data_IF_808150644980
#
_entry.id   IF_808150644980
#
_cell.length_a   1.000
_cell.length_b   1.000
_cell.length_c   1.000
_cell.angle_alpha   90.00
_cell.angle_beta   90.00
_cell.angle_gamma   90.00
#
_symmetry.space_group_name_H-M   'P 1'
#
loop_
_entity.id
_entity.type
_entity.pdbx_description
1 polymer ?
#
# COMPACT_ATOMS: atom_id res chain seq x y z
N UNK A 1 -71.09 45.33 15.54
CA UNK A 1 -69.87 45.99 14.65
C UNK A 1 -68.34 45.62 15.04
N UNK A 2 -68.58 44.33 13.99
CA UNK A 2 -67.15 43.50 13.62
C UNK A 2 -65.95 44.53 12.42
N UNK A 3 -65.08 44.41 12.65
CA UNK A 3 -64.16 44.63 11.72
C UNK A 3 -63.16 43.81 11.40
N UNK A 4 -63.77 42.98 10.16
CA UNK A 4 -62.68 42.10 9.32
C UNK A 4 -61.47 43.06 9.29
N UNK A 5 -60.34 42.41 9.18
CA UNK A 5 -59.12 42.86 8.53
C UNK A 5 -58.72 41.72 7.77
N UNK A 6 -58.65 42.07 6.49
CA UNK A 6 -58.21 41.69 4.97
C UNK A 6 -56.58 41.43 5.13
N UNK A 7 -56.09 40.11 5.64
CA UNK A 7 -54.58 39.78 5.45
C UNK A 7 -54.54 39.69 3.91
N UNK A 8 -53.93 39.82 2.61
CA UNK A 8 -53.38 39.21 1.67
C UNK A 8 -51.97 38.42 1.26
N UNK A 9 -51.96 37.50 1.03
CA UNK A 9 -51.05 36.86 1.13
C UNK A 9 -50.74 36.46 -0.41
N UNK A 10 -49.38 37.38 -0.37
CA UNK A 10 -49.16 37.40 -2.18
C UNK A 10 -48.47 35.97 -2.54
N UNK A 11 -48.95 35.64 -2.95
CA UNK A 11 -48.78 33.86 -4.25
C UNK A 11 -47.63 34.03 -4.98
N UNK A 12 -46.44 34.56 -4.40
CA UNK A 12 -44.55 34.27 -5.60
C UNK A 12 -44.66 33.05 -5.62
N UNK A 13 -45.43 32.52 -6.90
CA UNK A 13 -45.13 31.56 -7.84
C UNK A 13 -43.08 31.21 -8.05
N UNK A 14 -42.50 30.85 -7.20
CA UNK A 14 -41.13 30.47 -7.42
C UNK A 14 -41.28 29.01 -8.23
N UNK A 15 -41.40 29.05 -9.59
CA UNK A 15 -40.97 28.49 -10.76
C UNK A 15 -39.24 27.30 -10.53
N UNK A 16 -40.07 26.07 -9.65
CA UNK A 16 -39.02 24.59 -9.84
C UNK A 16 -38.09 24.83 -11.08
N UNK A 17 -36.82 25.08 -10.90
CA UNK A 17 -35.79 24.99 -12.36
C UNK A 17 -36.05 23.38 -12.45
N UNK A 18 -36.60 23.46 -14.04
CA UNK A 18 -36.25 21.63 -14.85
C UNK A 18 -34.85 21.26 -14.20
N UNK A 19 -35.15 19.87 -13.89
CA UNK A 19 -33.33 19.44 -14.00
C UNK A 19 -32.93 19.95 -15.77
N UNK A 20 -31.62 20.21 -15.75
CA UNK A 20 -30.83 20.56 -16.79
C UNK A 20 -30.64 19.31 -16.67
N UNK A 21 -30.75 18.40 -18.15
CA UNK A 21 -30.38 17.46 -18.48
C UNK A 21 -29.12 17.45 -19.03
N UNK A 22 -28.12 17.11 -18.30
CA UNK A 22 -26.67 17.50 -18.37
C UNK A 22 -26.07 16.67 -19.94
N UNK A 23 -24.96 17.61 -20.41
CA UNK A 23 -24.55 16.90 -21.67
C UNK A 23 -24.55 15.21 -21.79
N UNK A 24 -25.58 14.68 -22.62
CA UNK A 24 -25.47 12.96 -23.02
C UNK A 24 -23.70 12.74 -23.42
N UNK A 25 -23.51 12.12 -22.26
CA UNK A 25 -21.97 11.57 -22.80
C UNK A 25 -22.34 10.43 -23.59
N UNK A 26 -21.68 11.34 -24.56
CA UNK A 26 -21.56 10.59 -25.78
C UNK A 26 -20.63 9.87 -25.53
N UNK A 27 -20.77 8.19 -25.63
CA UNK A 27 -19.43 7.49 -25.36
C UNK A 27 -18.38 8.07 -26.73
N UNK A 28 -17.41 8.28 -26.25
CA UNK A 28 -16.01 8.73 -27.03
C UNK A 28 -15.46 7.12 -26.39
N UNK A 29 -15.19 6.41 -27.86
CA UNK A 29 -14.65 4.73 -28.29
C UNK A 29 -13.71 5.29 -27.14
N UNK A 30 -13.52 5.09 -25.79
CA UNK A 30 -12.18 4.73 -24.98
C UNK A 30 -11.07 3.58 -25.50
N UNK A 31 -10.37 4.09 -26.47
CA UNK A 31 -8.72 3.23 -26.53
C UNK A 31 -8.75 2.40 -25.77
N UNK A 32 -8.27 1.04 -26.00
CA UNK A 32 -7.98 -0.18 -25.07
C UNK A 32 -6.61 -0.08 -24.45
N UNK A 33 -6.25 -0.30 -23.20
CA UNK A 33 -5.37 -0.48 -22.31
C UNK A 33 -4.31 -1.54 -23.36
N UNK A 34 -4.77 -2.17 -24.15
CA UNK A 34 -3.71 -2.79 -25.15
C UNK A 34 -3.39 -2.30 -25.79
N UNK A 35 -4.48 -1.78 -26.81
CA UNK A 35 -4.12 -0.73 -28.12
C UNK A 35 -2.71 0.61 -27.96
N UNK A 36 -3.19 0.97 -26.32
CA UNK A 36 -2.44 1.88 -26.12
C UNK A 36 -0.79 1.62 -25.87
N UNK A 37 -0.46 0.15 -25.53
CA UNK A 37 0.72 -0.55 -25.50
C UNK A 37 2.02 -0.29 -26.35
N UNK A 38 1.08 -0.10 -27.77
CA UNK A 38 1.77 -0.04 -29.28
C UNK A 38 2.14 1.67 -29.01
N UNK A 39 1.84 2.46 -28.62
CA UNK A 39 1.67 3.87 -28.82
C UNK A 39 3.01 4.70 -27.99
N UNK A 40 4.35 4.72 -28.26
CA UNK A 40 5.61 5.56 -28.24
C UNK A 40 4.67 6.65 -26.86
N UNK A 41 4.46 7.25 -27.25
CA UNK A 41 3.73 8.54 -26.23
C UNK A 41 3.37 7.88 -24.79
N UNK A 42 2.68 6.90 -24.68
CA UNK A 42 2.41 6.28 -23.81
C UNK A 42 3.57 5.61 -22.49
N UNK A 43 4.13 5.24 -23.25
CA UNK A 43 5.57 5.07 -22.62
C UNK A 43 6.39 5.92 -22.11
N UNK A 44 6.45 6.97 -22.80
CA UNK A 44 7.48 7.73 -22.79
C UNK A 44 6.77 9.03 -21.19
N UNK A 45 5.00 8.82 -20.91
CA UNK A 45 4.24 9.05 -19.87
C UNK A 45 4.70 8.39 -18.56
N UNK A 46 4.35 7.23 -18.54
CA UNK A 46 4.96 6.16 -17.86
C UNK A 46 6.04 6.41 -17.55
N UNK A 47 7.13 6.60 -18.52
CA UNK A 47 8.77 6.43 -17.85
C UNK A 47 8.39 7.84 -17.30
N UNK A 48 8.73 8.84 -17.55
CA UNK A 48 8.04 10.38 -17.12
C UNK A 48 7.20 9.98 -15.59
N UNK A 49 6.19 9.23 -15.16
CA UNK A 49 5.07 9.48 -14.33
C UNK A 49 6.49 8.52 -13.07
N UNK A 50 6.92 7.48 -13.36
CA UNK A 50 7.99 6.63 -12.39
C UNK A 50 9.17 6.67 -12.30
N UNK A 51 9.71 8.30 -12.69
CA UNK A 51 11.21 8.76 -12.57
C UNK A 51 10.62 10.06 -11.83
N UNK A 52 9.52 10.68 -12.01
CA UNK A 52 8.94 11.72 -10.82
C UNK A 52 8.47 11.44 -9.40
N UNK A 53 7.91 9.15 -9.52
CA UNK A 53 7.84 9.15 -8.18
C UNK A 53 8.95 8.40 -7.49
N UNK A 54 10.34 8.25 -7.55
CA UNK A 54 11.44 7.84 -7.56
C UNK A 54 11.26 6.21 -7.19
N UNK A 55 10.45 6.13 -8.94
CA UNK A 55 10.53 4.08 -8.60
C UNK A 55 11.12 4.02 -9.68
N UNK A 56 12.21 4.57 -10.28
CA UNK A 56 13.27 3.74 -10.51
C UNK A 56 14.82 4.17 -10.20
N UNK A 57 15.87 3.23 -10.11
CA UNK A 57 16.90 4.03 -10.13
C UNK A 57 17.82 4.55 -11.28
N UNK A 58 18.75 5.30 -11.20
CA UNK A 58 19.10 5.70 -12.85
C UNK A 58 19.56 4.12 -13.58
N UNK A 59 20.10 3.12 -13.12
CA UNK A 59 20.20 2.28 -14.32
C UNK A 59 18.93 1.48 -14.67
N UNK A 60 17.91 1.31 -14.09
CA UNK A 60 16.89 0.87 -14.44
C UNK A 60 15.66 1.94 -15.59
N UNK A 61 16.07 3.18 -14.67
CA UNK A 61 15.60 4.04 -16.20
C UNK A 61 16.11 3.86 -17.11
N UNK A 62 17.54 3.90 -17.53
CA UNK A 62 18.42 3.90 -18.64
C UNK A 62 17.99 2.47 -19.42
N UNK A 63 17.89 1.40 -18.63
CA UNK A 63 17.43 0.17 -19.54
C UNK A 63 16.31 0.34 -19.78
N UNK A 64 15.00 1.21 -18.90
CA UNK A 64 13.70 1.39 -19.65
C UNK A 64 13.96 2.03 -20.90
N UNK A 65 14.60 3.51 -20.87
CA UNK A 65 14.78 4.32 -21.85
C UNK A 65 14.29 3.68 -23.33
N UNK A 66 16.04 3.06 -22.78
CA UNK A 66 16.65 2.51 -24.13
C UNK A 66 15.91 1.46 -25.08
N UNK A 67 14.89 0.97 -23.58
CA UNK A 67 13.85 -0.32 -24.92
C UNK A 67 13.02 0.52 -25.13
N UNK A 68 12.46 1.74 -24.60
CA UNK A 68 11.54 2.16 -25.34
C UNK A 68 12.06 3.11 -26.65
N UNK A 69 12.97 3.80 -26.45
CA UNK A 69 13.91 4.76 -27.76
C UNK A 69 13.98 3.23 -28.99
N UNK A 70 13.97 2.15 -28.44
CA UNK A 70 14.41 1.38 -29.66
C UNK A 70 13.09 0.74 -29.93
N UNK A 71 12.45 0.79 -29.44
CA UNK A 71 10.70 0.41 -29.95
C UNK A 71 10.77 -1.07 -29.29
N UNK A 72 11.29 -1.60 -28.38
CA UNK A 72 11.97 -3.00 -27.88
C UNK A 72 10.12 -3.69 -27.64
N UNK A 73 9.21 -2.70 -27.18
CA UNK A 73 8.28 -2.97 -26.86
C UNK A 73 7.48 -4.11 -27.67
N UNK A 74 7.14 -3.47 -29.04
CA UNK A 74 6.21 -3.33 -30.19
C UNK A 74 6.16 -4.79 -30.64
N UNK A 75 6.65 -5.44 -30.59
CA UNK A 75 7.19 -6.84 -30.68
C UNK A 75 5.89 -7.50 -29.85
N UNK A 76 6.02 -7.20 -28.72
CA UNK A 76 5.28 -7.98 -27.64
C UNK A 76 3.90 -7.28 -27.16
N UNK A 77 4.07 -6.00 -27.61
CA UNK A 77 2.93 -5.52 -27.58
C UNK A 77 1.66 -6.28 -28.53
N UNK A 78 2.25 -5.66 -30.08
CA UNK A 78 1.85 -6.77 -30.70
C UNK A 78 1.17 -8.23 -30.73
N UNK A 79 1.57 -9.12 -30.04
CA UNK A 79 1.93 -10.62 -29.92
C UNK A 79 0.32 -10.37 -28.97
N UNK A 80 0.44 -9.40 -27.86
CA UNK A 80 -0.59 -9.30 -26.53
C UNK A 80 -2.05 -8.94 -27.68
N UNK A 81 -1.85 -8.17 -28.83
CA UNK A 81 -3.15 -7.32 -28.80
C UNK A 81 -3.20 -8.74 -30.03
N UNK A 82 -3.18 -9.75 -30.33
CA UNK A 82 -3.17 -10.77 -31.56
C UNK A 82 -3.48 -12.05 -30.65
N UNK A 83 -3.93 -11.62 -29.48
CA UNK A 83 -4.30 -12.87 -28.65
C UNK A 83 -3.57 -13.78 -27.62
N UNK A 84 -2.19 -13.68 -28.13
CA UNK A 84 -1.20 -14.10 -27.84
C UNK A 84 -0.65 -14.09 -25.98
N UNK A 85 -0.57 -14.42 -25.53
CA UNK A 85 -0.27 -14.24 -23.69
C UNK A 85 1.47 -13.98 -23.92
N UNK A 86 1.79 -13.72 -22.23
CA UNK A 86 3.15 -13.37 -21.68
C UNK A 86 3.68 -14.91 -21.89
N UNK A 87 5.08 -14.94 -21.39
CA UNK A 87 5.57 -16.33 -21.64
C UNK A 87 5.17 -16.97 -20.09
N UNK A 88 5.97 -17.95 -19.85
CA UNK A 88 5.72 -18.79 -18.26
C UNK A 88 5.46 -17.72 -16.97
N UNK A 89 5.22 -17.61 -16.33
CA UNK A 89 5.43 -16.79 -14.76
C UNK A 89 7.12 -17.77 -14.44
N UNK A 90 7.67 -17.58 -13.55
CA UNK A 90 8.49 -17.84 -12.77
C UNK A 90 8.32 -17.80 -11.75
N UNK A 91 8.12 -18.97 -10.57
CA UNK A 91 7.61 -19.33 -9.24
C UNK A 91 9.47 -19.15 -8.50
N UNK A 92 9.37 -17.98 -7.51
CA UNK A 92 10.25 -18.11 -6.24
C UNK A 92 9.83 -17.55 -4.83
N UNK A 93 10.79 -18.43 -4.36
CA UNK A 93 10.20 -17.89 -2.79
C UNK A 93 11.22 -17.29 -1.82
N UNK A 94 10.74 -16.18 -1.79
CA UNK A 94 11.43 -15.18 -1.07
C UNK A 94 10.94 -14.92 0.28
N UNK A 95 12.07 -14.98 1.56
CA UNK A 95 12.25 -14.70 2.69
C UNK A 95 11.15 -13.90 3.08
N UNK A 96 10.10 -14.11 4.05
CA UNK A 96 9.53 -13.09 4.57
C UNK A 96 9.78 -12.35 5.82
N UNK A 97 10.90 -11.47 5.81
CA UNK A 97 11.40 -10.58 6.82
C UNK A 97 10.74 -10.72 8.15
N UNK A 98 11.98 -10.84 9.16
CA UNK A 98 11.49 -10.83 10.40
C UNK A 98 11.07 -12.29 10.62
N UNK A 99 10.55 -13.10 10.09
CA UNK A 99 9.34 -14.41 10.32
C UNK A 99 10.00 -15.98 10.70
N UNK A 100 11.18 -16.41 9.49
CA UNK A 100 11.62 -17.41 8.70
C UNK A 100 10.20 -18.06 8.24
N UNK A 101 9.74 -17.41 7.82
CA UNK A 101 9.04 -18.15 6.70
C UNK A 101 8.63 -17.57 5.36
N UNK A 102 8.43 -18.28 4.48
CA UNK A 102 8.69 -17.50 2.60
C UNK A 102 7.55 -17.03 2.57
N UNK A 103 7.30 -16.70 1.31
CA UNK A 103 6.52 -16.15 0.26
C UNK A 103 6.63 -16.78 -1.01
N UNK A 104 5.81 -17.43 -1.81
CA UNK A 104 5.70 -17.47 -3.20
C UNK A 104 5.57 -16.44 -3.81
N UNK A 105 6.29 -15.76 -4.58
CA UNK A 105 6.16 -15.03 -5.72
C UNK A 105 5.87 -15.56 -7.27
N UNK A 106 5.80 -14.70 -8.09
CA UNK A 106 5.52 -14.96 -9.27
C UNK A 106 6.75 -13.22 -10.34
N UNK A 107 7.15 -13.80 -11.48
CA UNK A 107 7.66 -13.10 -11.94
C UNK A 107 7.81 -13.58 -13.49
N UNK A 108 7.84 -12.88 -14.04
CA UNK A 108 7.83 -12.75 -15.89
C UNK A 108 9.40 -12.21 -16.16
N UNK A 109 9.61 -12.46 -17.31
CA UNK A 109 10.54 -11.73 -18.23
C UNK A 109 10.74 -10.33 -17.83
N UNK A 110 11.83 -9.79 -18.05
CA UNK A 110 12.14 -8.36 -17.75
C UNK A 110 11.25 -7.23 -18.83
N UNK A 111 11.19 -7.41 -19.67
CA UNK A 111 10.55 -7.11 -21.14
C UNK A 111 9.00 -7.10 -20.54
N UNK A 112 8.21 -8.67 -20.55
CA UNK A 112 7.32 -8.67 -20.22
C UNK A 112 6.65 -7.74 -18.74
N UNK A 113 7.47 -7.98 -17.67
CA UNK A 113 7.32 -7.07 -16.38
C UNK A 113 7.10 -5.72 -16.61
N UNK A 114 7.78 -5.06 -17.35
CA UNK A 114 7.86 -3.75 -18.24
C UNK A 114 6.52 -3.40 -18.70
N UNK A 115 6.24 -4.39 -19.24
CA UNK A 115 4.37 -4.02 -19.72
C UNK A 115 3.81 -4.09 -18.91
N UNK A 116 3.56 -4.88 -17.80
CA UNK A 116 2.51 -5.26 -16.92
C UNK A 116 2.48 -4.12 -15.88
N UNK A 117 4.03 -3.74 -15.94
CA UNK A 117 3.85 -1.94 -14.85
C UNK A 117 3.30 -1.28 -15.63
N UNK A 118 3.40 -1.32 -17.00
CA UNK A 118 2.80 0.12 -18.03
C UNK A 118 0.97 -0.28 -17.99
N UNK A 119 0.59 -1.64 -17.70
CA UNK A 119 -0.53 -1.91 -17.51
C UNK A 119 -1.31 -1.48 -16.44
N UNK A 120 -0.61 -1.90 -15.74
CA UNK A 120 -0.57 -1.63 -14.22
C UNK A 120 -1.15 -0.01 -13.83
N UNK A 121 0.21 0.98 -14.66
CA UNK A 121 -0.58 2.42 -14.58
C UNK A 121 -1.67 2.71 -15.41
N UNK A 122 -1.93 1.96 -16.29
CA UNK A 122 -2.71 2.50 -17.67
C UNK A 122 -4.67 1.97 -16.72
N UNK A 123 -4.41 0.74 -15.33
CA UNK A 123 -5.34 0.37 -14.55
C UNK A 123 -6.10 1.50 -14.03
N UNK A 124 -5.29 3.05 -13.32
CA UNK A 124 -5.36 4.05 -12.63
C UNK A 124 -6.83 4.38 -13.03
N UNK A 125 -7.11 4.61 -14.56
CA UNK A 125 -8.59 4.82 -15.15
C UNK A 125 -9.58 3.82 -14.39
N UNK A 126 -9.44 3.07 -13.74
CA UNK A 126 -10.34 2.28 -13.30
C UNK A 126 -10.95 2.63 -11.27
N UNK A 127 -9.74 3.22 -10.88
CA UNK A 127 -9.91 3.72 -9.54
C UNK A 127 -11.10 4.15 -9.10
N UNK A 128 -12.07 4.91 -9.92
CA UNK A 128 -13.27 5.62 -9.24
C UNK A 128 -14.31 4.60 -9.18
N UNK A 129 -14.29 3.17 -9.87
CA UNK A 129 -15.14 2.23 -9.64
C UNK A 129 -14.98 1.34 -8.32
N UNK A 130 -14.21 1.57 -7.70
CA UNK A 130 -13.57 1.19 -5.94
C UNK A 130 -14.23 2.21 -5.06
N UNK A 131 -14.78 1.33 -3.72
CA UNK A 131 -15.16 1.94 -3.04
C UNK A 131 -14.75 3.02 -2.05
N UNK A 132 -14.61 3.70 -1.77
CA UNK A 132 -13.81 4.86 -0.36
C UNK A 132 -12.86 4.45 0.58
N UNK A 133 -13.78 3.20 0.57
CA UNK A 133 -12.98 2.46 1.76
C UNK A 133 -12.20 1.93 1.57
N UNK A 134 -11.72 1.36 0.22
CA UNK A 134 -10.26 0.33 -0.29
C UNK A 134 -9.38 1.20 -0.65
N UNK A 135 -8.50 1.56 0.14
CA UNK A 135 -7.26 2.42 0.45
C UNK A 135 -5.73 1.53 -0.27
N UNK A 136 -5.89 0.14 -0.52
CA UNK A 136 -4.73 -0.02 -1.09
C UNK A 136 -4.40 -0.45 -2.83
N UNK A 137 -3.31 0.12 -3.41
CA UNK A 137 -3.21 0.39 -4.88
C UNK A 137 -4.05 1.33 -5.64
N UNK A 138 -4.64 2.37 -4.77
CA UNK A 138 -5.26 3.39 -5.75
C UNK A 138 -4.02 4.71 -5.78
N UNK A 139 -4.59 5.16 -6.84
CA UNK A 139 -4.04 6.48 -7.25
C UNK A 139 -3.99 8.09 -6.26
N UNK A 140 -2.98 7.89 -5.47
CA UNK A 140 -3.17 9.31 -4.66
C UNK A 140 -3.64 8.71 -3.04
N UNK A 141 -4.03 7.77 -2.99
CA UNK A 141 -4.17 6.70 -1.52
C UNK A 141 -3.35 6.46 -1.14
N UNK A 142 -3.13 5.96 0.75
CA UNK A 142 -2.35 5.76 1.02
C UNK A 142 -2.91 5.05 2.37
N UNK A 143 -2.02 4.47 3.62
CA UNK A 143 -2.38 3.76 4.61
C UNK A 143 -2.35 4.70 5.84
N UNK A 144 -1.76 6.02 5.78
CA UNK A 144 -1.82 7.01 6.11
C UNK A 144 -3.58 7.60 6.18
N UNK A 145 -4.26 7.77 5.22
CA UNK A 145 -5.25 8.38 4.45
C UNK A 145 -6.19 7.39 5.14
N UNK A 146 -6.13 5.96 5.53
CA UNK A 146 -7.15 5.02 5.83
C UNK A 146 -7.19 4.68 7.69
N UNK A 147 -5.98 5.22 8.25
CA UNK A 147 -5.61 5.56 9.49
C UNK A 147 -6.78 6.47 10.12
N UNK A 148 -6.21 7.66 9.36
CA UNK A 148 -6.97 9.36 9.36
C UNK A 148 -8.25 9.23 9.34
N UNK A 149 -8.74 8.95 8.27
CA UNK A 149 -10.28 8.48 7.96
C UNK A 149 -10.94 7.62 8.95
N UNK A 150 -10.63 6.75 9.46
CA UNK A 150 -10.88 5.68 10.24
C UNK A 150 -10.88 6.68 11.76
N UNK A 151 -10.19 7.45 11.65
CA UNK A 151 -9.69 8.18 13.55
C UNK A 151 -10.67 9.61 13.32
N UNK A 152 -11.02 9.86 12.24
CA UNK A 152 -11.95 11.00 12.41
C UNK A 152 -13.15 10.02 12.03
N UNK A 153 -13.44 9.11 11.47
CA UNK A 153 -15.24 8.48 11.55
C UNK A 153 -15.49 8.47 13.30
N UNK A 154 -14.31 7.82 13.53
CA UNK A 154 -14.63 7.64 15.38
C UNK A 154 -14.29 8.19 16.01
N UNK A 155 -14.18 9.76 15.72
CA UNK A 155 -14.09 10.56 16.76
C UNK A 155 -14.18 10.52 18.18
N UNK A 156 -12.95 10.16 18.53
CA UNK A 156 -12.19 9.41 20.26
C UNK A 156 -13.89 8.78 20.54
N UNK A 157 -14.94 8.33 20.06
CA UNK A 157 -16.24 7.31 20.83
C UNK A 157 -15.62 5.79 20.60
N UNK A 158 -15.75 5.44 22.34
CA UNK A 158 -15.49 4.32 22.62
C UNK A 158 -16.33 3.21 21.59
N UNK A 159 -15.15 2.58 20.68
CA UNK A 159 -15.72 1.57 19.55
C UNK A 159 -15.34 0.30 20.03
N UNK A 160 -15.93 -1.25 19.59
CA UNK A 160 -15.59 -2.17 19.19
C UNK A 160 -14.78 -2.02 18.05
N UNK A 161 -13.50 -2.84 18.19
CA UNK A 161 -12.79 -3.04 16.70
C UNK A 161 -12.78 -4.60 16.19
N UNK A 162 -12.97 -4.71 15.17
CA UNK A 162 -12.36 -6.17 14.41
C UNK A 162 -11.30 -6.20 13.48
N UNK A 163 -10.43 -6.75 13.68
CA UNK A 163 -9.03 -7.10 12.39
C UNK A 163 -8.80 -8.47 12.88
N UNK A 164 -8.72 -8.60 10.63
CA UNK A 164 -8.80 -9.84 10.41
C UNK A 164 -7.67 -9.26 9.02
N UNK A 165 -6.78 -10.53 8.84
CA UNK A 165 -5.84 -10.50 7.50
C UNK A 165 -6.17 -11.99 6.77
N UNK A 166 -6.11 -11.73 5.50
CA UNK A 166 -6.25 -12.99 4.88
C UNK A 166 -5.19 -13.53 4.53
N UNK A 167 -5.22 -15.33 4.73
CA UNK A 167 -4.48 -16.04 4.54
C UNK A 167 -4.16 -15.39 2.42
N UNK A 168 -2.68 -16.09 2.97
CA UNK A 168 -2.30 -15.91 1.44
C UNK A 168 -3.08 -14.98 0.39
N UNK A 169 -3.61 -13.90 0.57
CA UNK A 169 -4.49 -13.50 -0.28
C UNK A 169 -4.35 -13.54 -1.75
N UNK A 170 -3.32 -12.80 -2.12
CA UNK A 170 -3.15 -13.03 -3.85
C UNK A 170 -3.19 -14.38 -4.53
N UNK A 171 -2.89 -15.49 -3.82
CA UNK A 171 -2.72 -16.23 -4.35
C UNK A 171 -3.45 -17.18 -4.15
N UNK A 172 -4.28 -17.20 -2.91
CA UNK A 172 -5.56 -17.53 -2.67
C UNK A 172 -6.87 -17.31 -3.44
N UNK A 173 -6.91 -16.52 -4.02
CA UNK A 173 -7.76 -15.67 -5.27
C UNK A 173 -8.05 -17.08 -6.49
N UNK A 174 -9.50 -17.09 -6.32
CA UNK A 174 -9.70 -18.19 -7.40
C UNK A 174 -10.33 -17.49 -8.62
N UNK A 175 -9.81 -17.92 -9.10
CA UNK A 175 -9.72 -17.40 -11.22
C UNK A 175 -11.26 -17.55 -11.45
N UNK A 176 -12.27 -18.58 -10.83
CA UNK A 176 -13.58 -18.80 -11.47
C UNK A 176 -14.58 -17.72 -11.11
N UNK A 177 -14.23 -17.26 -10.26
CA UNK A 177 -14.58 -16.24 -9.36
C UNK A 177 -14.62 -15.14 -10.18
N UNK A 178 -13.11 -14.29 -10.22
CA UNK A 178 -12.87 -13.17 -10.40
C UNK A 178 -13.03 -13.10 -11.90
N UNK A 179 -13.14 -14.17 -13.10
CA UNK A 179 -13.13 -13.73 -14.08
C UNK A 179 -14.99 -13.10 -14.42
N UNK A 180 -15.35 -13.41 -14.06
CA UNK A 180 -16.84 -12.63 -14.15
C UNK A 180 -17.06 -11.21 -13.74
N UNK A 181 -16.45 -10.70 -12.76
CA UNK A 181 -16.29 -9.91 -11.78
C UNK A 181 -15.07 -8.88 -12.87
N UNK A 182 -14.13 -9.58 -13.11
CA UNK A 182 -13.17 -8.75 -14.35
C UNK A 182 -14.27 -8.34 -15.30
N UNK A 183 -14.66 -9.47 -16.08
CA UNK A 183 -15.57 -9.20 -17.59
C UNK A 183 -17.31 -7.99 -17.26
N UNK A 184 -17.42 -7.83 -15.94
CA UNK A 184 -18.14 -6.65 -16.05
C UNK A 184 -17.27 -5.48 -15.87
N UNK A 185 -15.97 -5.33 -15.16
CA UNK A 185 -15.84 -4.14 -14.92
C UNK A 185 -14.98 -3.44 -16.18
N UNK A 186 -14.37 -4.28 -16.97
CA UNK A 186 -14.20 -4.25 -17.91
C UNK A 186 -15.03 -4.46 -19.16
N UNK A 187 -16.30 -4.07 -18.79
CA UNK A 187 -16.99 -4.26 -20.17
C UNK A 187 -16.51 -2.95 -21.70
N UNK A 188 -15.69 -2.30 -20.92
CA UNK A 188 -15.28 -1.22 -21.81
C UNK A 188 -13.98 -1.78 -22.95
N UNK A 189 -13.69 -2.63 -22.27
CA UNK A 189 -11.88 -2.91 -22.74
C UNK A 189 -11.98 -4.11 -22.94
N UNK A 190 -12.66 -5.09 -23.75
CA UNK A 190 -12.76 -6.78 -24.36
C UNK A 190 -11.34 -6.92 -24.46
N UNK A 191 -10.05 -6.22 -25.20
CA UNK A 191 -9.02 -6.50 -25.39
C UNK A 191 -8.15 -6.89 -23.63
N UNK A 192 -8.53 -5.81 -23.00
CA UNK A 192 -7.60 -5.77 -21.84
C UNK A 192 -8.51 -7.14 -21.08
N UNK A 193 -9.59 -7.40 -21.33
CA UNK A 193 -10.19 -8.80 -20.60
C UNK A 193 -9.77 -9.72 -21.10
N UNK A 194 -10.12 -10.20 -22.36
CA UNK A 194 -9.28 -11.55 -22.75
C UNK A 194 -7.80 -11.40 -22.36
N UNK A 195 -6.81 -10.48 -22.15
CA UNK A 195 -5.46 -10.11 -21.68
C UNK A 195 -4.75 -10.97 -20.43
N UNK A 196 -6.11 -10.84 -19.54
CA UNK A 196 -6.01 -11.15 -18.10
C UNK A 196 -7.05 -12.68 -18.24
N UNK A 197 -8.09 -12.96 -19.02
CA UNK A 197 -8.50 -13.83 -18.81
C UNK A 197 -7.20 -15.49 -19.32
N UNK A 198 -6.40 -15.24 -20.27
CA UNK A 198 -5.40 -15.56 -20.92
C UNK A 198 -4.51 -15.69 -19.63
N UNK A 199 -3.79 -14.51 -19.22
CA UNK A 199 -2.70 -14.89 -18.16
C UNK A 199 -3.13 -15.70 -17.03
N UNK A 200 -4.14 -15.13 -16.30
CA UNK A 200 -4.75 -16.07 -15.49
C UNK A 200 -5.41 -17.30 -14.99
N UNK A 201 -6.05 -18.24 -16.69
CA UNK A 201 -5.95 -19.19 -16.80
C UNK A 201 -4.77 -20.26 -17.40
N UNK A 202 -3.90 -19.75 -17.27
CA UNK A 202 -2.65 -20.28 -17.47
C UNK A 202 -2.10 -21.10 -16.48
N UNK A 203 -2.35 -22.34 -15.94
CA UNK A 203 -2.24 -22.96 -14.97
C UNK A 203 -0.75 -23.75 -14.54
N UNK A 204 0.44 -23.03 -15.82
CA UNK A 204 1.73 -23.40 -15.95
C UNK A 204 2.50 -22.90 -15.35
N UNK A 205 3.74 -22.85 -14.68
CA UNK A 205 4.56 -22.31 -14.04
C UNK A 205 6.38 -22.73 -14.19
N UNK A 206 7.30 -21.96 -14.01
CA UNK A 206 8.61 -22.64 -13.88
C UNK A 206 8.90 -22.21 -12.67
N UNK A 207 9.39 -23.71 -11.74
CA UNK A 207 10.56 -23.55 -10.97
C UNK A 207 11.57 -24.21 -10.74
N UNK A 208 12.44 -23.57 -10.30
CA UNK A 208 14.13 -24.39 -10.53
C UNK A 208 14.14 -24.68 -11.72
N UNK A 209 13.30 -24.66 -12.86
CA UNK A 209 13.96 -24.43 -14.13
C UNK A 209 12.93 -25.69 -15.10
N UNK A 210 11.99 -26.24 -14.02
CA UNK A 210 10.60 -26.90 -14.78
C UNK A 210 9.98 -26.26 -14.78
N UNK A 211 8.81 -27.01 -16.03
CA UNK A 211 7.37 -26.78 -16.16
C UNK A 211 6.57 -27.33 -15.29
N UNK A 212 6.22 -26.94 -14.38
CA UNK A 212 4.90 -27.16 -13.14
C UNK A 212 3.51 -26.95 -13.13
N UNK A 213 2.51 -27.73 -13.07
CA UNK A 213 1.12 -27.20 -13.15
C UNK A 213 0.85 -26.83 -11.72
N UNK A 214 0.35 -25.64 -11.89
CA UNK A 214 -0.32 -25.18 -10.39
C UNK A 214 -1.61 -24.34 -10.33
N UNK A 215 -2.43 -23.67 -9.24
CA UNK A 215 -2.93 -22.77 -9.19
C UNK A 215 -2.17 -21.80 -8.46
N UNK A 216 -2.50 -20.40 -9.14
CA UNK A 216 -1.36 -19.52 -8.16
C UNK A 216 -2.04 -18.05 -7.85
N UNK A 217 -3.46 -18.32 -8.19
CA UNK A 217 -4.21 -17.13 -8.20
C UNK A 217 -4.36 -16.01 -9.04
N UNK A 218 -3.96 -14.93 -8.41
CA UNK A 218 -3.32 -13.59 -9.50
C UNK A 218 -1.68 -13.63 -9.53
N UNK A 219 -1.29 -14.65 -9.19
CA UNK A 219 0.46 -14.23 -9.11
C UNK A 219 0.95 -13.42 -8.20
N UNK A 220 0.38 -13.37 -7.10
CA UNK A 220 1.46 -12.39 -6.12
C UNK A 220 3.28 -12.06 -6.09
N UNK A 221 3.66 -10.16 -6.60
CA UNK A 221 4.67 -10.48 -6.94
C UNK A 221 4.62 -9.58 -8.53
N UNK A 222 3.54 -9.90 -9.64
CA UNK A 222 3.38 -9.06 -10.51
C UNK A 222 2.58 -7.42 -10.59
N UNK A 223 2.94 -6.73 -11.01
CA UNK A 223 2.32 -5.83 -11.24
C UNK A 223 0.98 -5.33 -11.11
N UNK A 224 0.29 -6.60 -12.37
CA UNK A 224 -1.21 -6.39 -12.02
C UNK A 224 -1.84 -6.98 -11.08
N UNK A 225 -1.30 -8.26 -10.37
CA UNK A 225 -2.20 -8.43 -9.20
C UNK A 225 -2.77 -7.61 -7.92
N UNK A 226 -1.63 -6.56 -7.88
CA UNK A 226 -2.53 -5.52 -6.83
C UNK A 226 -3.79 -5.11 -7.27
N UNK A 227 -4.17 -4.77 -8.93
CA UNK A 227 -5.70 -4.15 -9.53
C UNK A 227 -7.00 -5.68 -9.04
N UNK A 228 -5.93 -6.50 -9.56
CA UNK A 228 -6.82 -7.82 -9.70
C UNK A 228 -7.54 -8.28 -8.43
N UNK A 229 -6.27 -8.37 -7.40
CA UNK A 229 -6.92 -8.00 -5.29
C UNK A 229 -8.25 -7.51 -5.24
N UNK A 230 -7.72 -5.66 -5.80
CA UNK A 230 -9.24 -4.75 -5.40
C UNK A 230 -10.18 -5.40 -6.32
N UNK A 231 -10.22 -5.69 -7.21
CA UNK A 231 -11.35 -6.33 -8.30
C UNK A 231 -12.32 -7.50 -7.24
N UNK A 232 -11.35 -8.41 -6.77
CA UNK A 232 -12.04 -9.46 -6.08
C UNK A 232 -12.88 -9.45 -4.72
N UNK A 233 -12.50 -8.13 -3.85
CA UNK A 233 -13.19 -8.06 -2.73
C UNK A 233 -14.20 -6.51 -3.10
N UNK A 234 -14.24 -6.03 -4.16
CA UNK A 234 -15.04 -4.68 -4.29
C UNK A 234 -16.30 -4.40 -4.08
N UNK A 235 -17.22 -5.60 -4.41
CA UNK A 235 -18.14 -5.95 -3.19
C UNK A 235 -18.56 -5.82 -2.17
N UNK A 236 -17.72 -6.61 -1.40
CA UNK A 236 -17.36 -6.48 -0.07
C UNK A 236 -17.07 -4.85 0.56
N UNK A 237 -16.40 -4.68 0.14
CA UNK A 237 -15.87 -2.99 -0.08
C UNK A 237 -17.03 -2.22 0.04
N UNK A 238 -17.47 -2.32 -0.97
CA UNK A 238 -18.93 -1.48 -1.56
C UNK A 238 -20.03 -1.90 -0.67
N UNK A 239 -20.06 -2.92 0.04
CA UNK A 239 -21.30 -3.73 1.08
C UNK A 239 -21.53 -3.06 2.50
N UNK A 240 -20.27 -2.64 3.14
CA UNK A 240 -19.83 -2.16 3.93
C UNK A 240 -20.04 -0.57 4.23
N UNK A 241 -19.37 -0.32 3.18
CA UNK A 241 -19.96 1.10 2.77
C UNK A 241 -20.79 1.93 2.73
N UNK A 242 -21.82 1.07 1.93
CA UNK A 242 -23.25 1.42 1.55
C UNK A 242 -24.05 1.06 3.14
N UNK A 243 -23.64 0.54 3.61
CA UNK A 243 -23.80 -0.04 5.41
C UNK A 243 -23.74 1.15 6.20
N UNK A 244 -22.87 2.29 5.81
CA UNK A 244 -22.51 3.35 6.78
C UNK A 244 -21.25 2.69 7.87
N UNK A 245 -20.51 1.47 7.52
CA UNK A 245 -20.08 0.68 8.55
C UNK A 245 -18.76 1.75 8.82
N UNK A 246 -17.87 2.01 10.15
CA UNK A 246 -16.47 2.21 9.44
C UNK A 246 -15.51 1.30 9.62
N UNK A 247 -15.27 1.02 8.09
CA UNK A 247 -14.45 0.27 7.56
C UNK A 247 -13.13 0.79 6.92
N UNK A 248 -12.19 0.23 6.94
CA UNK A 248 -10.93 0.00 5.81
C UNK A 248 -10.25 -1.41 5.51
N UNK A 249 -10.62 -1.45 4.00
CA UNK A 249 -9.19 -2.33 3.52
C UNK A 249 -8.08 -1.78 2.74
N UNK A 250 -6.69 -2.78 3.25
CA UNK A 250 -5.40 -2.24 2.89
C UNK A 250 -5.30 -3.58 2.41
N UNK A 251 -5.67 -4.05 0.79
CA UNK A 251 -4.81 -5.56 0.65
C UNK A 251 -5.67 -6.36 1.42
N UNK A 252 -4.71 -7.47 1.95
CA UNK A 252 -5.48 -8.22 2.91
C UNK A 252 -5.00 -7.80 4.20
N UNK A 253 -5.28 -6.74 5.03
CA UNK A 253 -5.25 -5.77 5.94
C UNK A 253 -6.78 -5.71 6.01
N UNK A 254 -7.78 -6.10 6.95
CA UNK A 254 -8.92 -5.44 7.04
C UNK A 254 -9.25 -5.11 8.05
N UNK A 255 -10.32 -4.04 8.79
CA UNK A 255 -10.63 -3.52 10.29
C UNK A 255 -11.32 -2.68 9.99
N UNK A 256 -12.87 -2.93 10.89
CA UNK A 256 -14.34 -2.28 10.98
C UNK A 256 -14.49 -2.29 12.58
N UNK A 257 -15.49 -1.22 12.87
CA UNK A 257 -15.52 -0.83 14.11
C UNK A 257 -17.36 -0.97 14.47
N UNK A 258 -17.83 -1.20 15.88
CA UNK A 258 -18.78 -1.15 15.69
C UNK A 258 -19.25 -0.57 17.13
N UNK A 259 -20.49 0.22 17.60
CA UNK A 259 -20.46 0.98 19.11
C UNK A 259 -20.83 -0.28 19.83
N UNK A 260 -21.18 -1.21 19.91
CA UNK A 260 -21.81 -2.23 20.43
C UNK A 260 -20.67 -4.01 20.23
N UNK A 261 -20.84 -5.09 21.25
CA UNK A 261 -20.05 -6.63 20.65
C UNK A 261 -21.39 -7.29 19.50
N UNK A 262 -22.42 -7.03 20.00
CA UNK A 262 -23.25 -7.82 19.56
C UNK A 262 -23.22 -7.19 18.08
N UNK A 263 -23.21 -6.05 17.67
CA UNK A 263 -23.11 -5.59 16.25
C UNK A 263 -21.99 -5.67 16.24
N UNK A 264 -20.71 -5.75 16.34
CA UNK A 264 -19.21 -6.13 15.87
C UNK A 264 -19.74 -7.45 15.19
N UNK A 265 -20.02 -8.72 16.25
CA UNK A 265 -20.03 -9.96 15.99
C UNK A 265 -20.93 -10.02 14.31
N UNK A 266 -22.20 -9.51 14.42
CA UNK A 266 -23.17 -9.41 13.28
C UNK A 266 -22.31 -8.84 11.87
N UNK A 267 -21.03 -8.01 11.90
CA UNK A 267 -20.42 -7.56 10.82
C UNK A 267 -18.92 -8.84 10.62
N UNK A 268 -18.70 -9.40 11.40
CA UNK A 268 -17.40 -10.38 12.28
C UNK A 268 -18.41 -11.90 10.66
N UNK A 269 -19.57 -11.94 11.39
CA UNK A 269 -20.46 -12.96 11.03
C UNK A 269 -20.53 -13.14 9.11
N UNK A 270 -20.96 -12.03 8.63
CA UNK A 270 -21.24 -11.43 7.51
C UNK A 270 -19.64 -11.34 6.84
N UNK A 271 -18.85 -10.74 7.48
CA UNK A 271 -17.16 -10.89 6.83
C UNK A 271 -17.17 -12.47 6.23
N UNK A 272 -17.61 -13.17 7.60
CA UNK A 272 -16.97 -14.66 7.02
C UNK A 272 -17.54 -14.90 6.35
N UNK A 273 -19.01 -15.20 6.53
CA UNK A 273 -19.55 -15.49 4.95
C UNK A 273 -19.29 -15.15 4.04
N UNK A 274 -18.83 -13.62 3.38
CA UNK A 274 -18.49 -13.28 2.33
C UNK A 274 -16.93 -13.76 1.94
N UNK A 275 -16.04 -13.92 3.29
CA UNK A 275 -14.66 -14.94 2.38
C UNK A 275 -15.27 -16.33 2.14
N UNK A 276 -15.91 -16.90 3.15
CA UNK A 276 -16.16 -18.46 2.69
C UNK A 276 -16.81 -18.31 0.54
N UNK A 277 -17.73 -17.14 0.79
CA UNK A 277 -17.91 -17.66 -0.97
C UNK A 277 -17.03 -17.00 -1.75
N UNK A 278 -16.22 -16.36 -1.43
CA UNK A 278 -15.03 -15.71 -2.34
C UNK A 278 -13.90 -17.06 -2.21
N UNK A 279 -14.19 -18.53 -1.21
CA UNK A 279 -12.77 -19.07 -0.96
C UNK A 279 -11.84 -18.67 -0.42
N UNK A 280 -11.82 -17.58 0.45
CA UNK A 280 -10.92 -17.10 0.98
C UNK A 280 -10.62 -17.31 2.64
N UNK A 281 -9.66 -17.55 3.22
CA UNK A 281 -9.37 -17.77 4.89
C UNK A 281 -9.10 -16.72 5.65
N UNK A 282 -9.62 -16.43 7.01
CA UNK A 282 -9.28 -15.42 7.41
C UNK A 282 -7.49 -16.10 8.24
N UNK A 283 -6.73 -15.18 8.59
CA UNK A 283 -5.36 -15.73 8.96
C UNK A 283 -5.29 -15.59 10.41
N UNK A 284 -5.35 -16.89 10.96
CA UNK A 284 -6.60 -16.34 12.85
C UNK A 284 -4.88 -16.37 14.04
N UNK A 285 -3.87 -16.08 12.85
CA UNK A 285 -2.52 -15.54 13.75
C UNK A 285 -2.46 -14.27 13.73
N UNK A 286 -3.82 -13.31 12.85
CA UNK A 286 -3.76 -11.65 12.80
C UNK A 286 -5.14 -11.78 13.22
N UNK A 287 -5.80 -12.61 13.74
CA UNK A 287 -7.13 -11.89 13.54
C UNK A 287 -7.44 -11.68 15.12
N UNK A 288 -7.90 -10.29 15.10
CA UNK A 288 -7.96 -9.58 16.83
C UNK A 288 -9.37 -8.80 17.08
N UNK A 289 -10.41 -9.05 18.19
CA UNK A 289 -10.84 -8.78 18.35
C UNK A 289 -10.39 -7.48 19.46
N UNK A 290 -10.91 -6.04 19.38
CA UNK A 290 -10.53 -5.01 20.54
C UNK A 290 -11.38 -4.55 21.29
N UNK A 291 -11.65 -4.74 22.65
CA UNK A 291 -12.35 -3.79 23.20
C UNK A 291 -12.51 -2.53 23.30
N UNK A 292 -13.57 -1.50 23.25
CA UNK A 292 -13.73 -0.01 23.63
C UNK A 292 -12.22 0.74 24.48
N UNK A 293 -11.90 -0.01 25.13
CA UNK A 293 -10.91 0.55 26.21
C UNK A 293 -9.50 -0.14 25.77
N UNK A 294 -9.28 -1.00 24.83
CA UNK A 294 -7.99 -1.50 24.27
C UNK A 294 -7.50 -0.50 22.92
N UNK A 295 -6.55 -0.27 22.83
CA UNK A 295 -5.49 0.19 21.88
C UNK A 295 -5.14 -0.60 20.78
N UNK A 296 -6.04 -0.60 19.42
CA UNK A 296 -5.88 -1.54 18.16
C UNK A 296 -4.68 -0.81 17.67
N UNK A 297 -4.21 -2.04 16.74
CA UNK A 297 -3.06 -1.62 15.18
C UNK A 297 -3.50 -2.11 14.41
N UNK A 298 -3.34 -1.16 13.25
CA UNK A 298 -3.74 -0.97 12.02
C UNK A 298 -2.56 -0.31 11.19
N UNK A 299 -2.17 -0.74 10.10
CA UNK A 299 -1.01 -0.59 8.75
C UNK A 299 0.33 0.06 9.67
N UNK A 300 0.95 -0.10 10.36
CA UNK A 300 1.95 0.26 11.50
C UNK A 300 1.24 1.31 12.59
N UNK A 301 0.21 1.79 12.70
CA UNK A 301 -0.20 2.81 13.83
C UNK A 301 -0.62 1.95 14.90
N UNK A 302 -0.72 2.09 16.23
CA UNK A 302 -1.40 2.28 17.33
C UNK A 302 -2.29 3.02 17.70
N UNK A 303 -4.02 2.97 18.04
CA UNK A 303 -4.32 4.35 18.32
C UNK A 303 -5.10 3.40 19.40
N UNK A 304 -5.69 4.75 20.20
CA UNK A 304 -6.36 4.59 21.37
C UNK A 304 -7.06 6.03 21.55
N UNK A 305 -8.47 6.24 21.66
CA UNK A 305 -9.10 6.87 21.50
C UNK A 305 -8.78 7.79 20.20
N UNK A 306 -8.26 9.09 21.08
CA UNK A 306 -7.81 10.06 19.95
C UNK A 306 -6.02 10.30 19.58
N UNK A 307 -5.79 9.21 20.25
CA UNK A 307 -3.96 9.12 20.37
C UNK A 307 -3.71 7.83 19.40
N UNK A 308 -2.74 8.49 18.80
CA UNK A 308 -2.12 7.61 17.15
C UNK A 308 -0.92 7.84 17.68
N UNK A 309 -0.21 6.70 17.54
CA UNK A 309 1.23 6.64 17.65
C UNK A 309 1.61 5.31 16.89
N UNK A 310 2.85 4.66 17.14
CA UNK A 310 3.54 3.76 15.91
C UNK A 310 3.52 2.62 16.37
N UNK A 311 3.19 1.36 15.68
CA UNK A 311 2.66 -0.10 16.68
C UNK A 311 3.93 -0.67 17.18
N UNK A 312 3.21 -1.60 18.34
CA UNK A 312 4.48 -2.35 18.63
C UNK A 312 5.44 -3.31 17.99
N UNK A 313 4.50 -3.91 16.49
CA UNK A 313 5.24 -4.52 15.71
C UNK A 313 5.96 -3.69 14.45
N UNK A 314 5.75 -2.76 14.17
CA UNK A 314 6.55 -1.58 13.91
C UNK A 314 7.61 -1.10 14.54
N UNK A 315 7.67 -1.02 15.55
CA UNK A 315 8.87 -0.56 16.60
C UNK A 315 9.77 -1.37 16.45
N UNK A 316 9.15 -3.05 16.92
CA UNK A 316 10.14 -4.20 16.91
C UNK A 316 11.02 -4.52 15.45
N UNK A 317 10.25 -4.49 14.02
CA UNK A 317 10.14 -4.11 12.72
C UNK A 317 11.27 -3.01 12.68
N UNK A 318 11.86 -2.32 13.38
CA UNK A 318 12.84 -0.96 13.15
C UNK A 318 13.88 -1.14 14.13
N UNK A 319 13.98 -1.65 14.95
CA UNK A 319 14.73 -2.49 16.45
C UNK A 319 15.73 -2.88 15.26
N UNK A 320 15.11 -4.61 15.05
CA UNK A 320 15.19 -5.38 14.45
C UNK A 320 16.38 -5.10 13.17
N UNK A 321 15.89 -4.44 12.63
CA UNK A 321 16.54 -3.20 11.25
C UNK A 321 17.95 -2.55 11.86
N UNK A 322 18.08 -1.97 12.72
CA UNK A 322 19.05 -1.54 13.70
C UNK A 322 20.03 -2.29 13.78
N UNK A 323 19.23 -3.41 14.48
CA UNK A 323 20.56 -3.85 15.26
C UNK A 323 21.27 -5.18 14.02
N UNK A 324 20.54 -5.59 12.93
CA UNK A 324 21.31 -5.81 12.04
C UNK A 324 22.42 -5.28 10.99
N UNK A 325 22.10 -3.69 10.97
CA UNK A 325 23.42 -2.99 10.04
C UNK A 325 24.10 -2.55 11.34
N UNK A 326 23.60 -2.56 12.22
CA UNK A 326 25.05 -2.13 13.16
C UNK A 326 25.73 -3.08 13.67
N UNK A 327 25.26 -4.21 13.35
CA UNK A 327 26.33 -5.70 13.58
C UNK A 327 26.93 -5.76 12.31
N UNK A 328 26.31 -5.46 11.14
CA UNK A 328 27.44 -5.68 10.04
C UNK A 328 28.08 -4.74 9.39
N UNK A 329 27.76 -3.53 10.29
CA UNK A 329 29.21 -2.59 9.98
C UNK A 329 29.99 -2.56 10.78
N UNK A 330 29.39 -3.39 12.16
CA UNK A 330 30.83 -3.95 12.87
C UNK A 330 31.72 -4.88 12.53
N UNK A 331 30.88 -6.12 12.04
CA UNK A 331 32.15 -7.00 11.52
C UNK A 331 32.69 -6.13 10.10
N UNK A 332 32.22 -5.64 9.25
CA UNK A 332 33.08 -4.77 8.01
C UNK A 332 34.35 -4.20 8.39
N UNK A 333 34.09 -3.12 10.13
CA UNK A 333 34.71 -2.11 9.91
C UNK A 333 36.16 -3.36 11.11
N UNK A 334 36.24 -4.25 11.38
CA UNK A 334 37.11 -5.42 11.90
C UNK A 334 37.42 -5.59 10.99
N UNK A 335 36.80 -6.23 9.98
CA UNK A 335 37.66 -6.92 8.96
C UNK A 335 38.04 -6.75 8.07
N UNK A 336 38.01 -4.79 8.18
CA UNK A 336 39.00 -3.85 7.90
C UNK A 336 39.56 -2.97 8.11
N UNK A 337 40.00 -3.29 9.24
CA UNK A 337 40.49 -1.91 10.51
C UNK A 337 40.04 -0.56 9.89
N UNK A 338 38.62 -0.19 9.61
CA UNK A 338 38.29 0.69 10.06
C UNK A 338 37.78 1.54 11.20
N UNK A 339 38.32 2.46 11.69
CA UNK A 339 38.04 3.68 12.61
C UNK A 339 36.43 3.41 13.20
N UNK A 340 36.02 3.20 14.35
CA UNK A 340 35.01 2.75 14.79
C UNK A 340 33.73 4.35 14.48
N UNK A 341 34.36 5.80 14.73
CA UNK A 341 33.50 6.88 14.13
C UNK A 341 33.01 6.91 12.18
N UNK A 342 34.16 6.11 11.69
CA UNK A 342 33.65 6.17 10.31
C UNK A 342 32.51 4.50 10.20
N UNK A 343 32.69 3.74 11.08
CA UNK A 343 31.15 2.80 11.07
C UNK A 343 29.94 3.92 11.74
N UNK A 344 30.06 4.04 12.99
CA UNK A 344 29.21 5.29 13.20
C UNK A 344 28.36 6.48 12.43
N UNK A 345 28.94 7.10 11.85
CA UNK A 345 28.88 7.39 10.24
C UNK A 345 28.22 6.76 9.65
N UNK A 346 28.71 5.73 9.27
CA UNK A 346 28.04 4.89 8.13
C UNK A 346 26.42 4.46 8.64
N UNK A 347 26.38 4.25 10.25
CA UNK A 347 24.90 3.45 10.22
C UNK A 347 24.06 4.78 10.98
N UNK A 348 24.70 5.95 10.78
CA UNK A 348 23.88 7.55 11.07
C UNK A 348 23.22 7.97 9.58
N UNK A 349 23.99 7.68 8.43
CA UNK A 349 24.00 8.34 7.17
C UNK A 349 22.91 7.33 6.46
N UNK A 350 22.84 5.88 7.13
CA UNK A 350 22.38 5.06 6.10
C UNK A 350 20.77 5.05 6.68
N UNK A 351 20.25 5.63 8.31
CA UNK A 351 19.16 5.65 8.74
C UNK A 351 18.78 6.96 8.56
N UNK A 352 19.66 8.65 8.32
CA UNK A 352 19.13 9.45 8.14
C UNK A 352 18.35 9.26 6.51
N UNK A 353 18.91 9.22 5.79
CA UNK A 353 18.55 8.42 4.49
C UNK A 353 17.36 7.66 4.38
N UNK A 354 17.42 6.67 5.28
CA UNK A 354 15.86 5.90 5.28
C UNK A 354 14.94 6.21 5.61
N UNK A 355 14.98 7.43 6.92
CA UNK A 355 13.99 8.20 7.95
C UNK A 355 13.35 9.21 6.81
N UNK A 356 14.27 10.33 6.33
CA UNK A 356 13.80 11.45 5.86
C UNK A 356 14.70 11.92 4.55
N UNK A 357 15.41 11.25 3.99
CA UNK A 357 16.15 11.59 2.57
C UNK A 357 14.98 10.96 1.88
N UNK A 358 14.54 11.18 0.77
CA UNK A 358 14.69 11.15 -0.66
C UNK A 358 14.48 11.87 -1.61
N UNK A 359 15.41 12.15 -2.72
CA UNK A 359 14.92 13.26 -3.98
C UNK A 359 14.14 13.02 -4.49
N UNK A 360 13.16 12.90 -4.11
CA UNK A 360 11.36 12.82 -4.75
C UNK A 360 10.33 12.94 -3.50
N UNK A 361 9.65 14.35 -3.47
CA UNK A 361 8.85 14.73 -2.57
C UNK A 361 7.89 13.36 -2.38
N UNK A 362 7.51 12.88 -3.13
CA UNK A 362 6.24 11.78 -3.38
C UNK A 362 6.94 10.02 -2.95
N UNK A 363 8.10 10.17 -2.78
CA UNK A 363 8.76 9.10 -2.45
C UNK A 363 8.39 8.87 -0.52
N UNK A 364 8.09 7.86 -0.14
CA UNK A 364 7.50 7.31 1.27
C UNK A 364 8.77 7.22 1.59
N UNK A 365 9.37 7.82 2.36
CA UNK A 365 10.30 8.21 3.34
C UNK A 365 9.42 7.52 4.95
N UNK A 366 10.17 7.08 5.85
CA UNK A 366 9.50 6.63 7.04
C UNK A 366 8.52 7.96 7.86
N UNK A 367 9.33 8.92 7.98
CA UNK A 367 8.48 10.23 8.35
C UNK A 367 7.59 10.68 7.40
N UNK A 368 7.95 10.49 6.19
CA UNK A 368 6.94 10.92 5.37
C UNK A 368 5.35 10.10 5.61
N UNK A 369 5.71 8.67 6.04
CA UNK A 369 4.26 7.66 6.29
C UNK A 369 3.80 8.20 7.76
N UNK A 370 4.47 8.63 8.55
CA UNK A 370 4.16 7.98 9.92
C UNK A 370 3.92 9.62 10.49
N UNK A 371 4.90 10.63 10.46
CA UNK A 371 4.76 11.97 10.89
C UNK A 371 3.35 12.55 10.49
N UNK A 372 2.91 12.97 9.26
CA UNK A 372 1.24 13.53 8.94
C UNK A 372 0.37 13.12 10.05
N UNK A 373 0.53 11.63 10.84
CA UNK A 373 -0.96 10.40 10.69
C UNK A 373 -0.30 10.64 12.42
N UNK A 374 0.39 10.33 13.17
CA UNK A 374 1.22 10.43 14.81
C UNK A 374 1.04 11.59 15.70
N UNK A 375 0.03 11.75 16.60
CA UNK A 375 -0.09 12.70 17.51
C UNK A 375 0.80 12.79 19.05
N UNK A 376 1.42 11.46 19.02
CA UNK A 376 2.35 11.15 20.04
C UNK A 376 3.74 10.63 19.58
N UNK A 377 4.41 11.06 20.51
CA UNK A 377 5.86 10.27 20.25
C UNK A 377 6.57 9.83 20.78
N UNK A 378 5.45 8.96 21.70
CA UNK A 378 6.68 7.84 22.70
C UNK A 378 7.41 6.84 21.94
N UNK A 379 6.50 6.43 20.30
CA UNK A 379 7.45 5.39 19.84
C UNK A 379 8.69 5.88 19.30
N UNK A 380 8.45 7.38 18.65
CA UNK A 380 9.48 8.02 18.22
C UNK A 380 10.90 7.69 19.27
N UNK A 381 10.95 8.26 20.29
CA UNK A 381 11.57 8.40 21.65
C UNK A 381 12.08 7.13 21.78
N UNK A 382 11.55 6.15 21.65
CA UNK A 382 11.85 4.21 21.32
C UNK A 382 12.64 4.19 20.39
N UNK A 383 12.59 4.22 19.31
CA UNK A 383 13.35 4.42 18.65
C UNK A 383 15.08 5.03 18.63
N UNK A 384 14.76 6.39 18.50
CA UNK A 384 15.73 7.68 18.61
C UNK A 384 16.65 6.90 19.51
N UNK A 385 16.13 6.37 20.89
CA UNK A 385 17.10 5.44 21.98
C UNK A 385 17.46 4.82 21.30
N UNK A 386 16.69 3.30 20.58
CA UNK A 386 17.43 2.41 20.70
C UNK A 386 18.46 2.57 19.09
N UNK A 387 18.27 3.70 18.36
CA UNK A 387 19.16 3.86 17.32
C UNK A 387 20.40 4.47 17.90
N UNK A 388 20.50 5.54 19.31
CA UNK A 388 21.80 6.42 19.56
C UNK A 388 22.92 5.17 20.40
N UNK A 389 21.96 3.55 21.10
CA UNK A 389 22.48 2.79 21.85
C UNK A 389 23.41 1.99 20.69
N UNK A 390 23.03 1.61 19.77
CA UNK A 390 23.61 1.27 18.47
C UNK A 390 24.22 1.54 17.59
N UNK A 391 24.52 2.91 17.88
CA UNK A 391 25.44 4.06 17.31
C UNK A 391 26.41 4.05 18.13
N UNK A 392 26.59 4.20 19.61
CA UNK A 392 27.37 4.22 20.87
C UNK A 392 28.34 2.76 20.35
N UNK A 393 27.17 1.65 20.57
CA UNK A 393 27.72 0.73 20.21
C UNK A 393 28.90 -0.01 18.84
N UNK A 394 28.48 0.65 18.43
CA UNK A 394 29.94 0.81 16.93
C UNK A 394 31.04 1.18 17.52
N UNK A 395 31.18 2.27 18.59
CA UNK A 395 32.00 3.29 18.37
C UNK A 395 32.89 2.52 19.64
N UNK A 396 32.05 2.09 20.90
CA UNK A 396 32.72 0.96 21.76
C UNK A 396 32.86 -0.66 22.28
N UNK A 397 32.54 -0.83 21.14
CA UNK A 397 32.37 -2.75 20.70
C UNK A 397 31.28 -3.00 22.04
N UNK A 398 30.80 -2.17 23.04
CA UNK A 398 30.20 -2.83 23.61
C UNK A 398 28.65 -2.46 24.13
N UNK A 399 27.52 -3.72 24.98
CA UNK A 399 26.41 -2.74 25.39
C UNK A 399 26.29 -2.94 26.93
N UNK A 400 27.14 -1.69 27.29
CA UNK A 400 27.02 -1.52 28.70
C UNK A 400 27.32 0.08 29.35
N UNK A 401 27.57 0.37 30.43
CA UNK A 401 27.73 1.81 30.85
C UNK A 401 28.56 2.65 29.73
N UNK A 402 29.60 1.99 29.37
CA UNK A 402 30.68 2.32 28.62
C UNK A 402 30.40 3.46 27.18
N UNK A 403 29.41 2.42 26.60
CA UNK A 403 28.36 3.58 25.71
C UNK A 403 28.19 4.82 26.18
N UNK A 404 28.33 5.55 26.95
CA UNK A 404 27.74 6.83 27.67
C UNK A 404 29.38 7.48 27.28
N UNK A 405 30.52 7.26 27.06
CA UNK A 405 31.63 7.96 26.57
C UNK A 405 31.25 8.07 25.40
N UNK A 406 30.44 7.92 24.14
CA UNK A 406 30.14 8.95 23.34
C UNK A 406 28.91 9.44 23.91
N UNK A 407 29.08 10.58 23.85
CA UNK A 407 27.48 11.61 24.12
C UNK A 407 26.72 11.98 23.21
N UNK A 408 25.89 12.95 23.17
CA UNK A 408 24.96 13.62 22.23
C UNK A 408 25.80 14.51 21.47
N UNK A 409 26.72 15.54 22.05
CA UNK A 409 27.09 16.27 21.47
C UNK A 409 28.35 15.40 19.88
N UNK A 410 28.49 14.70 20.32
CA UNK A 410 29.22 13.37 18.86
C UNK A 410 28.32 12.97 18.25
N UNK A 411 27.08 12.34 18.50
CA UNK A 411 26.38 12.07 17.40
C UNK A 411 25.79 12.99 16.41
N UNK A 412 25.98 14.57 17.30
CA UNK A 412 25.36 15.62 16.47
C UNK A 412 26.73 16.30 15.09
N UNK A 413 27.96 16.13 16.03
CA UNK A 413 29.09 16.25 15.38
C UNK A 413 29.01 15.10 14.04
N UNK A 414 28.10 13.70 14.22
CA UNK A 414 28.23 12.76 12.81
C UNK A 414 27.38 13.30 12.33
N UNK A 415 26.78 13.75 12.63
CA UNK A 415 25.08 14.50 11.17
C UNK A 415 23.91 13.55 11.95
N UNK A 416 23.76 13.25 13.16
CA UNK A 416 22.64 12.27 13.73
C UNK A 416 21.59 13.28 13.80
N UNK A 417 20.37 12.72 13.23
CA UNK A 417 19.47 13.40 12.83
C UNK A 417 18.17 12.46 13.97
N UNK A 418 17.68 12.97 14.54
CA UNK A 418 16.74 12.74 15.77
C UNK A 418 15.28 12.91 15.27
N UNK A 419 14.57 11.68 15.26
CA UNK A 419 13.17 11.37 14.97
C UNK A 419 12.06 12.46 15.41
N UNK A 420 12.08 12.44 16.73
CA UNK A 420 11.91 13.40 17.66
C UNK A 420 11.86 14.54 17.17
N UNK A 421 13.14 15.39 17.21
CA UNK A 421 13.47 16.58 16.35
C UNK A 421 12.80 16.88 14.86
N UNK A 422 13.04 16.05 14.53
CA UNK A 422 12.37 15.97 12.51
C UNK A 422 11.36 16.16 13.08
N UNK A 423 10.06 15.63 13.68
CA UNK A 423 8.95 15.71 14.08
C UNK A 423 8.32 16.74 14.24
N UNK A 424 9.04 17.60 15.54
CA UNK A 424 8.44 19.18 15.87
C UNK A 424 8.68 19.85 14.74
N UNK A 425 9.60 20.02 14.08
CA UNK A 425 10.41 20.50 12.66
C UNK A 425 9.36 20.46 12.12
N UNK A 426 8.92 19.76 11.84
CA UNK A 426 7.81 19.63 10.51
C UNK A 426 6.22 19.70 10.96
N UNK A 427 6.00 19.70 12.18
CA UNK A 427 4.44 20.25 12.80
C UNK A 427 4.58 21.50 12.58
N UNK A 428 5.71 21.87 12.92
CA UNK A 428 5.59 23.75 12.85
C UNK A 428 5.62 24.09 11.58
N UNK A 429 5.45 24.07 10.34
CA UNK A 429 5.79 24.54 9.41
C UNK A 429 4.32 24.09 8.37
N UNK A 430 3.37 23.48 9.02
CA UNK A 430 1.69 24.20 8.97
C UNK A 430 1.47 25.04 9.85
#
# INVERSE_FOLDING_TARGET
MSLTRDTGLRDTGQKVPEPVEGPSRVSQSRVSIISQLTLQETWEEFLAYRLMKGRFNWHEFDEADAFVERKGYLPLANKIAEGEGLGLPTKKLVNKMGSGKKRVVYSFAPDEMLVLKLIAFLLYKYDDQFAPNCYAFRRGLKASDAVFKINKAIHGKPMWAYKLDIHDYFNSIDIDILLPMLAEMLADDLLLYHFFEKLLTTNLSISNGQIIEEKHGVMAGTPTAPFLADVYLKEVDRYYYNKGVVYARYSDDIIMFAPDYDTLQQYKDQMCHFLAQYHLEVNPDKEKIYSPDEAYEFLGFKCHGNDIDISEATKKKMKGKISRKARSLLRWSHKNHIEPEKAMKGLINYFNRKFFESDDPETLTWSRWFFPVINRTEGLKEIDHYLQQNIRFLGTGKHNKTNYRVDYEQLKALEYRSLVNEYYKSSTKE
#
